data_IF_717081032771
#
_entry.id   IF_717081032771
#
_cell.length_a   1.000
_cell.length_b   1.000
_cell.length_c   1.000
_cell.angle_alpha   90.00
_cell.angle_beta   90.00
_cell.angle_gamma   90.00
#
_symmetry.space_group_name_H-M   'P 1'
#
loop_
_entity.id
_entity.type
_entity.pdbx_description
1 polymer ?
#
# COMPACT_ATOMS: atom_id res chain seq x y z
N UNK A 1 -21.08 -8.28 -4.04
CA UNK A 1 -20.90 -7.21 -2.85
C UNK A 1 -20.25 -6.05 -2.44
N UNK A 2 -20.63 -5.07 -2.63
CA UNK A 2 -20.37 -3.72 -2.35
C UNK A 2 -19.86 -3.61 -1.46
N UNK A 3 -18.42 -3.11 -1.66
CA UNK A 3 -17.26 -2.88 -0.44
C UNK A 3 -17.99 -1.41 0.60
N UNK A 4 -17.60 -1.87 1.64
CA UNK A 4 -18.45 -1.05 2.94
C UNK A 4 -17.74 0.15 3.18
N UNK A 5 -16.27 -0.29 2.73
CA UNK A 5 -15.36 0.92 3.11
C UNK A 5 -14.81 0.86 1.47
N UNK A 6 -14.66 2.47 1.21
CA UNK A 6 -13.74 3.09 0.13
C UNK A 6 -12.52 3.90 0.82
N UNK A 7 -11.05 3.72 0.33
CA UNK A 7 -10.20 5.35 -0.01
C UNK A 7 -10.16 5.52 -1.19
N UNK A 8 -10.17 6.80 -0.85
CA UNK A 8 -10.04 7.84 -2.32
C UNK A 8 -8.48 8.32 -1.97
N UNK A 9 -8.03 7.88 -2.91
CA UNK A 9 -6.10 9.00 -2.96
C UNK A 9 -6.01 9.73 -4.42
N UNK A 10 -5.49 10.64 -4.34
CA UNK A 10 -4.89 11.47 -5.01
C UNK A 10 -3.61 11.08 -5.54
N UNK A 11 -3.56 11.18 -6.63
CA UNK A 11 -1.85 11.38 -6.81
C UNK A 11 -1.73 11.73 -8.48
N UNK A 12 -0.49 12.90 -8.41
CA UNK A 12 -0.13 13.43 -9.71
C UNK A 12 -1.83 13.81 -10.76
N UNK A 13 -2.69 14.23 -10.13
CA UNK A 13 -4.01 14.79 -11.11
C UNK A 13 -5.02 13.32 -11.46
N UNK A 14 -4.59 12.10 -10.99
CA UNK A 14 -5.01 10.63 -10.84
C UNK A 14 -5.97 10.99 -9.61
N UNK A 15 -7.40 10.73 -9.63
CA UNK A 15 -8.33 10.14 -8.68
C UNK A 15 -8.44 8.70 -8.69
N UNK A 16 -8.04 7.70 -7.66
CA UNK A 16 -7.89 6.29 -7.50
C UNK A 16 -8.50 6.20 -6.26
N UNK A 17 -9.80 5.00 -6.22
CA UNK A 17 -10.89 4.30 -5.49
C UNK A 17 -10.51 3.08 -4.76
N UNK A 18 -9.75 2.84 -3.84
CA UNK A 18 -9.62 1.04 -3.24
C UNK A 18 -10.65 0.95 -1.90
N UNK A 19 -11.23 -0.31 -2.81
CA UNK A 19 -11.62 -1.15 -1.93
C UNK A 19 -11.47 -1.92 -0.67
N UNK A 20 -11.45 -1.15 0.85
CA UNK A 20 -11.02 -1.66 1.76
C UNK A 20 -11.77 -2.58 3.00
N UNK A 21 -11.11 -3.43 3.74
CA UNK A 21 -12.18 -3.94 4.99
C UNK A 21 -12.18 -2.92 6.22
N UNK A 22 -10.76 -2.20 6.70
CA UNK A 22 -10.55 -1.86 7.52
C UNK A 22 -9.75 -0.11 7.31
N UNK A 23 -9.59 0.79 8.03
CA UNK A 23 -8.85 2.16 7.95
C UNK A 23 -8.19 2.14 9.36
N UNK A 24 -6.83 1.35 9.47
CA UNK A 24 -5.97 1.55 11.04
C UNK A 24 -5.60 2.93 11.32
N UNK A 25 -6.03 4.06 10.37
CA UNK A 25 -6.05 5.67 11.11
C UNK A 25 -4.32 6.07 10.76
N UNK A 26 -4.01 7.11 11.08
CA UNK A 26 -2.38 7.29 10.81
C UNK A 26 -1.57 7.04 11.60
N UNK A 27 -0.12 6.57 11.52
CA UNK A 27 0.46 6.63 12.47
C UNK A 27 2.00 6.67 12.09
N UNK A 28 2.75 7.47 13.02
CA UNK A 28 4.12 7.44 12.53
C UNK A 28 5.13 6.68 12.78
N UNK A 29 6.20 6.34 12.08
CA UNK A 29 7.29 5.44 11.56
C UNK A 29 8.76 6.10 11.52
N UNK A 30 8.95 5.02 12.10
CA UNK A 30 10.66 5.75 11.43
C UNK A 30 11.39 4.61 10.17
N UNK A 31 12.42 4.89 9.79
CA UNK A 31 12.44 4.25 8.75
C UNK A 31 13.35 2.21 9.12
N UNK A 32 13.91 2.68 10.21
CA UNK A 32 14.57 1.26 11.18
C UNK A 32 13.40 0.67 11.58
N UNK A 33 12.04 1.05 11.52
CA UNK A 33 11.14 0.21 11.69
C UNK A 33 10.65 -0.59 10.66
N UNK A 34 11.13 -0.29 9.11
CA UNK A 34 11.32 -1.18 7.98
C UNK A 34 11.44 -2.17 7.91
N UNK A 35 11.38 -3.71 7.99
CA UNK A 35 12.07 -4.61 7.89
C UNK A 35 11.73 -5.54 6.14
N UNK A 36 12.51 -5.85 5.62
CA UNK A 36 12.75 -5.90 4.76
C UNK A 36 11.85 -7.59 4.21
N UNK A 37 11.11 -7.67 2.95
CA UNK A 37 10.28 -8.30 2.50
C UNK A 37 10.62 -10.04 2.85
N UNK A 38 9.73 -10.67 3.69
CA UNK A 38 10.13 -12.27 3.70
C UNK A 38 10.23 -12.45 2.39
N UNK A 39 10.74 -13.66 2.29
CA UNK A 39 11.41 -14.65 1.06
C UNK A 39 9.85 -15.13 0.97
N UNK A 40 8.94 -15.29 1.00
CA UNK A 40 7.64 -15.54 1.19
C UNK A 40 6.75 -15.30 0.21
N UNK A 41 6.96 -13.72 0.13
CA UNK A 41 6.34 -12.68 -0.08
C UNK A 41 6.66 -12.71 -1.97
N UNK A 42 6.12 -13.44 -2.71
CA UNK A 42 6.50 -13.44 -4.23
C UNK A 42 5.50 -12.62 -5.26
N UNK A 43 6.00 -12.54 -6.68
CA UNK A 43 4.99 -11.98 -7.56
C UNK A 43 4.77 -10.14 -7.48
N UNK A 44 3.43 -10.05 -7.96
CA UNK A 44 3.12 -8.51 -8.00
C UNK A 44 3.39 -7.93 -6.51
N UNK A 45 2.72 -8.50 -5.58
CA UNK A 45 2.91 -8.06 -3.61
C UNK A 45 4.56 -7.79 -3.78
N UNK A 46 5.40 -8.61 -4.23
CA UNK A 46 7.22 -8.09 -3.49
C UNK A 46 7.41 -7.01 -4.37
N UNK A 47 6.90 -6.55 -5.79
CA UNK A 47 7.11 -5.43 -6.85
C UNK A 47 7.12 -4.00 -6.04
N UNK A 48 5.40 -3.99 -5.92
CA UNK A 48 4.84 -2.96 -5.31
C UNK A 48 5.03 -2.67 -3.72
N UNK A 49 5.70 -3.34 -2.96
CA UNK A 49 5.59 -3.41 -1.74
C UNK A 49 7.86 -3.06 -1.45
N UNK A 50 7.76 -2.10 -0.90
CA UNK A 50 8.78 -1.30 -0.13
C UNK A 50 9.53 -2.20 0.72
N UNK A 51 8.80 -2.54 1.90
CA UNK A 51 9.10 -3.75 3.02
C UNK A 51 7.88 -4.14 3.90
N UNK A 52 8.17 -4.18 4.96
CA UNK A 52 7.12 -5.06 6.34
C UNK A 52 7.32 -3.54 7.30
N UNK A 53 6.50 -2.73 7.81
CA UNK A 53 6.60 -1.88 8.90
C UNK A 53 5.55 -2.93 9.80
N UNK A 54 6.37 -3.32 10.98
CA UNK A 54 6.03 -3.26 12.26
C UNK A 54 5.34 -2.41 13.28
N UNK A 55 4.10 -2.53 12.81
CA UNK A 55 3.01 -1.79 13.62
C UNK A 55 2.57 -2.55 15.17
N UNK A 56 3.18 -2.55 16.13
CA UNK A 56 3.15 -3.24 16.97
C UNK A 56 3.13 -4.38 17.50
N UNK A 57 2.10 -5.23 17.47
CA UNK A 57 2.12 -7.12 16.92
C UNK A 57 0.98 -7.05 15.13
N UNK A 58 1.37 -5.94 13.96
CA UNK A 58 0.79 -6.31 13.26
C UNK A 58 1.90 -5.97 12.21
N UNK A 59 2.11 -6.82 11.11
CA UNK A 59 2.73 -6.89 9.90
C UNK A 59 2.39 -6.12 8.99
N UNK A 60 2.64 -4.95 8.71
CA UNK A 60 1.73 -3.64 7.73
C UNK A 60 2.82 -3.68 6.15
N UNK A 61 2.21 -4.70 5.02
CA UNK A 61 2.78 -4.12 3.63
C UNK A 61 3.01 -2.62 3.31
N UNK A 62 4.27 -2.37 3.49
CA UNK A 62 4.75 -0.67 3.23
C UNK A 62 4.92 -0.39 1.83
N UNK A 63 3.91 0.29 1.11
CA UNK A 63 3.79 -0.04 -0.27
C UNK A 63 4.94 1.45 -1.20
N UNK A 64 4.93 0.96 -1.94
CA UNK A 64 5.92 1.94 -3.21
C UNK A 64 5.11 2.33 -3.77
N UNK A 65 4.13 3.28 -3.22
CA UNK A 65 3.50 4.53 -3.79
C UNK A 65 3.79 5.03 -5.25
N UNK A 66 4.62 5.64 -4.97
CA UNK A 66 5.08 5.91 -6.71
C UNK A 66 5.00 4.98 -8.08
N UNK A 67 5.71 3.85 -7.73
CA UNK A 67 5.43 2.48 -8.26
C UNK A 67 3.77 2.29 -8.89
N UNK A 68 3.21 2.02 -7.57
CA UNK A 68 2.24 1.56 -7.31
C UNK A 68 0.96 2.34 -8.22
N UNK A 69 0.83 3.73 -8.09
CA UNK A 69 0.02 4.99 -8.67
C UNK A 69 0.60 4.91 -10.30
N UNK A 70 1.80 4.84 -10.77
CA UNK A 70 2.06 4.63 -12.11
C UNK A 70 1.45 3.41 -12.87
N UNK A 71 1.59 2.33 -12.09
CA UNK A 71 1.39 1.23 -12.71
C UNK A 71 -0.34 1.69 -13.22
N UNK A 72 -0.83 1.62 -11.96
CA UNK A 72 -2.47 1.49 -11.78
C UNK A 72 -2.97 2.73 -12.70
N UNK A 73 -2.19 3.90 -13.11
CA UNK A 73 -3.02 5.08 -13.90
C UNK A 73 -2.40 4.81 -15.23
N UNK A 74 -1.48 3.62 -15.96
CA UNK A 74 -0.50 4.00 -17.10
C UNK A 74 -1.86 3.37 -18.21
N UNK A 75 -2.74 2.29 -17.91
CA UNK A 75 -3.50 2.46 -18.88
C UNK A 75 -5.41 3.38 -18.67
N UNK A 76 -4.99 4.82 -18.03
CA UNK A 76 -5.70 5.66 -17.94
C UNK A 76 -5.71 6.75 -18.68
N UNK A 77 -4.46 6.74 -19.39
CA UNK A 77 -4.30 7.57 -20.34
C UNK A 77 -4.90 7.50 -21.67
#
# INVERSE_FOLDING_TARGET
>A
MTPERLVVARHQGYTLTFPVSEVLGHTKYLPEMIRDLPVTVSGSKAVYTRGILCLGNKDIGFLKDDMLFKTLTKDLS
#
